data_IF_232780838214
#
_entry.id   IF_232780838214
#
_cell.length_a   1.000
_cell.length_b   1.000
_cell.length_c   1.000
_cell.angle_alpha   90.00
_cell.angle_beta   90.00
_cell.angle_gamma   90.00
#
_symmetry.space_group_name_H-M   'P 1'
#
loop_
_entity.id
_entity.type
_entity.pdbx_description
1 polymer ?
#
# COMPACT_ATOMS: atom_id res chain seq x y z
N UNK A 1 1.31 35.08 -0.94
CA UNK A 1 1.80 33.90 -0.73
C UNK A 1 0.96 32.92 -0.95
N UNK A 2 0.52 32.47 -2.38
CA UNK A 2 -0.79 31.45 -1.90
C UNK A 2 -0.06 30.02 -2.30
N UNK A 3 -0.76 29.49 -1.87
CA UNK A 3 -0.45 27.82 -1.35
C UNK A 3 -1.59 27.09 -2.17
N UNK A 4 -1.22 25.88 -2.99
CA UNK A 4 -2.20 25.00 -3.11
C UNK A 4 -2.04 23.95 -2.88
N UNK A 5 -2.90 23.31 -2.50
CA UNK A 5 -2.89 21.47 -1.74
C UNK A 5 -3.34 20.41 -2.35
N UNK A 6 -2.19 19.68 -2.24
CA UNK A 6 -2.39 17.78 -2.99
C UNK A 6 -1.98 16.89 -2.12
N UNK A 7 -2.60 15.95 -2.73
CA UNK A 7 -2.83 14.37 -1.73
C UNK A 7 -2.50 13.77 -3.20
N UNK A 8 -1.51 13.05 -3.43
CA UNK A 8 -1.03 11.67 -3.65
C UNK A 8 -2.47 10.45 -3.68
N UNK A 9 -3.95 10.87 -4.09
CA UNK A 9 -5.04 10.18 -4.26
C UNK A 9 -4.75 8.53 -3.17
N UNK A 10 -5.72 8.94 -2.40
CA UNK A 10 -6.48 7.87 -1.32
C UNK A 10 -7.50 7.71 -1.98
N UNK A 11 -7.34 7.17 -3.10
CA UNK A 11 -8.75 7.03 -4.37
C UNK A 11 -8.79 5.39 -3.80
N UNK A 12 -10.33 5.58 -2.76
CA UNK A 12 -11.38 4.19 -2.72
C UNK A 12 -12.52 4.71 -3.11
N UNK A 13 -12.42 5.28 -3.73
CA UNK A 13 -13.38 6.38 -4.40
C UNK A 13 -13.89 5.65 -6.57
N UNK A 14 -14.96 4.48 -6.83
CA UNK A 14 -15.48 4.23 -7.80
C UNK A 14 -16.67 5.12 -8.08
N UNK A 15 -16.28 6.36 -8.17
CA UNK A 15 -16.82 7.09 -9.46
C UNK A 15 -16.83 8.62 -8.80
N UNK A 16 -16.62 9.00 -10.54
CA UNK A 16 -15.42 10.61 -10.81
C UNK A 16 -16.06 11.60 -10.38
N UNK A 17 -15.03 12.71 -11.13
CA UNK A 17 -15.10 13.03 -12.38
C UNK A 17 -13.79 13.12 -12.88
N UNK A 18 -13.98 12.64 -14.16
CA UNK A 18 -13.61 13.03 -15.60
C UNK A 18 -12.44 14.40 -15.32
N UNK A 19 -11.10 14.35 -15.66
CA UNK A 19 -10.68 14.98 -16.30
C UNK A 19 -9.56 14.43 -17.79
N UNK A 20 -10.26 14.74 -19.19
CA UNK A 20 -9.42 14.62 -20.06
C UNK A 20 -9.38 15.73 -20.90
N UNK A 21 -8.24 16.58 -21.86
CA UNK A 21 -7.18 15.45 -22.58
C UNK A 21 -6.11 15.44 -22.98
N UNK A 22 -4.98 14.67 -23.36
CA UNK A 22 -5.13 14.42 -24.80
C UNK A 22 -4.14 13.85 -25.03
N UNK A 23 -4.46 12.08 -25.79
CA UNK A 23 -3.75 11.18 -26.36
C UNK A 23 -2.07 11.25 -26.10
N UNK A 24 -1.78 10.25 -25.70
CA UNK A 24 -0.65 9.00 -26.02
C UNK A 24 -0.50 7.86 -26.74
N UNK A 25 0.22 7.43 -27.70
CA UNK A 25 -0.11 6.21 -28.66
C UNK A 25 0.34 5.47 -27.45
N UNK A 26 -0.39 3.91 -28.37
CA UNK A 26 -0.79 2.52 -27.76
C UNK A 26 0.88 2.18 -28.56
N UNK A 27 2.30 1.76 -27.66
CA UNK A 27 3.35 1.03 -28.15
C UNK A 27 3.50 -0.49 -27.24
N UNK A 28 2.46 -1.36 -28.30
CA UNK A 28 2.73 -3.26 -28.05
C UNK A 28 3.64 -3.79 -28.25
N UNK A 29 4.09 -4.35 -27.60
CA UNK A 29 5.00 -5.61 -27.80
C UNK A 29 6.08 -5.36 -26.39
N UNK A 30 6.21 -6.66 -25.72
CA UNK A 30 6.51 -8.13 -25.88
C UNK A 30 5.67 -9.21 -24.34
N UNK A 31 4.69 -10.10 -24.61
CA UNK A 31 4.61 -10.91 -23.45
C UNK A 31 5.96 -11.91 -23.22
N UNK A 32 6.62 -11.76 -22.26
CA UNK A 32 7.16 -13.01 -21.80
C UNK A 32 6.47 -13.74 -20.41
N UNK A 33 5.75 -14.72 -21.15
CA UNK A 33 5.07 -15.20 -19.41
C UNK A 33 5.72 -15.70 -18.38
N UNK A 34 5.52 -15.20 -17.33
CA UNK A 34 5.92 -16.35 -16.19
C UNK A 34 5.27 -17.13 -15.90
N UNK A 35 5.91 -18.33 -15.08
CA UNK A 35 4.78 -19.51 -14.90
C UNK A 35 3.97 -19.21 -14.14
N UNK A 36 2.51 -19.56 -14.25
CA UNK A 36 1.51 -19.35 -13.24
C UNK A 36 1.88 -20.67 -12.54
N UNK A 37 2.54 -20.29 -11.22
CA UNK A 37 2.37 -21.21 -9.96
C UNK A 37 1.24 -21.01 -9.54
N UNK A 38 0.26 -21.99 -9.69
CA UNK A 38 -0.82 -21.88 -9.29
C UNK A 38 -1.19 -22.46 -8.12
N UNK A 39 -0.99 -21.25 -7.08
CA UNK A 39 -1.13 -21.21 -5.40
C UNK A 39 -2.56 -21.15 -5.25
N UNK A 40 -3.46 -22.06 -4.37
CA UNK A 40 -4.92 -22.25 -4.40
C UNK A 40 -5.09 -20.80 -3.66
N UNK A 41 -6.17 -20.11 -5.00
CA UNK A 41 -5.99 -18.50 -4.77
C UNK A 41 -7.06 -18.80 -3.23
N UNK A 42 -7.01 -17.89 -2.17
CA UNK A 42 -8.11 -17.67 -1.31
C UNK A 42 -9.29 -17.19 -1.45
N UNK A 43 -10.70 -17.74 -1.47
CA UNK A 43 -11.97 -17.61 -1.82
C UNK A 43 -12.54 -16.35 -0.88
N UNK A 44 -12.04 -15.50 -0.88
CA UNK A 44 -12.63 -14.40 0.06
C UNK A 44 -12.96 -13.52 -0.46
N UNK A 45 -14.02 -12.65 0.08
CA UNK A 45 -15.14 -11.23 -0.40
C UNK A 45 -13.79 -10.45 0.00
N UNK A 46 -13.48 -9.50 -0.98
CA UNK A 46 -12.63 -7.80 -0.98
C UNK A 46 -13.89 -7.07 -0.57
N UNK A 47 -12.81 -5.89 -0.02
CA UNK A 47 -13.85 -4.88 0.23
C UNK A 47 -13.17 -3.44 0.97
N UNK A 48 -13.24 -2.51 1.32
CA UNK A 48 -13.05 -1.82 1.51
C UNK A 48 -12.91 -1.90 3.54
N UNK A 49 -13.76 -1.99 3.97
CA UNK A 49 -13.86 -2.26 5.03
C UNK A 49 -12.99 -3.35 5.72
N UNK A 50 -12.59 -4.42 5.04
CA UNK A 50 -11.88 -5.30 4.75
C UNK A 50 -10.04 -4.94 4.76
N UNK A 51 -9.60 -4.14 3.99
CA UNK A 51 -8.42 -3.09 3.60
C UNK A 51 -8.56 -2.24 4.78
N UNK A 52 -9.24 -1.55 5.78
CA UNK A 52 -9.26 -0.89 6.88
C UNK A 52 -8.43 -1.66 7.56
N UNK A 53 -9.39 -2.93 8.59
CA UNK A 53 -8.83 -3.53 8.79
C UNK A 53 -7.75 -3.88 8.95
N UNK A 54 -6.98 -4.31 7.94
CA UNK A 54 -5.77 -5.29 7.31
C UNK A 54 -4.57 -4.38 7.66
N UNK A 55 -5.12 -2.67 7.13
CA UNK A 55 -4.24 -1.38 7.37
C UNK A 55 -3.85 -1.32 9.25
N UNK A 56 -4.68 -1.48 9.87
CA UNK A 56 -4.87 -1.11 10.95
C UNK A 56 -3.96 -2.15 11.82
N UNK A 57 -4.31 -3.82 11.38
CA UNK A 57 -3.74 -4.57 12.48
C UNK A 57 -2.01 -4.41 12.08
N UNK A 58 -1.84 -3.76 10.15
CA UNK A 58 -0.61 -4.15 10.25
C UNK A 58 0.26 -2.67 11.36
N UNK A 59 -0.42 -1.78 11.39
CA UNK A 59 0.08 -0.39 12.04
C UNK A 59 0.33 -1.25 13.40
N UNK A 60 -0.72 -1.76 13.96
CA UNK A 60 -0.82 -2.15 15.58
C UNK A 60 0.20 -2.81 15.65
N UNK A 61 0.55 -3.75 15.34
CA UNK A 61 1.45 -4.63 15.27
C UNK A 61 3.15 -4.12 15.23
N UNK A 62 3.42 -2.85 14.06
CA UNK A 62 4.32 -2.32 13.61
C UNK A 62 4.37 -0.82 15.14
N UNK A 63 3.61 -0.80 16.01
CA UNK A 63 3.80 0.19 17.35
C UNK A 63 3.87 -0.49 18.47
N UNK A 64 3.72 -1.65 18.21
CA UNK A 64 3.75 -3.08 19.24
C UNK A 64 2.61 -3.05 20.24
N UNK A 65 1.48 -2.24 19.45
CA UNK A 65 -0.17 -2.47 20.35
C UNK A 65 -0.35 -3.80 20.20
N UNK A 66 -0.36 -4.69 19.41
CA UNK A 66 -1.49 -5.73 19.33
C UNK A 66 0.19 -6.53 18.81
N UNK A 67 0.22 -7.81 19.25
CA UNK A 67 0.99 -9.13 19.08
C UNK A 67 1.35 -9.58 17.58
N UNK A 68 1.82 -9.90 17.60
CA UNK A 68 2.32 -10.56 16.07
C UNK A 68 1.82 -11.92 15.48
N UNK A 69 1.55 -12.86 16.88
CA UNK A 69 0.98 -14.27 16.87
C UNK A 69 -0.25 -14.47 16.09
N UNK A 70 -1.19 -15.31 15.35
CA UNK A 70 -2.20 -15.26 14.96
C UNK A 70 -3.48 -15.76 16.25
N UNK A 71 -3.24 -15.71 16.94
CA UNK A 71 -4.50 -15.53 18.20
C UNK A 71 -4.61 -13.95 18.87
N UNK A 72 -3.82 -13.39 18.64
CA UNK A 72 -3.61 -12.11 19.25
C UNK A 72 -4.49 -11.54 18.34
N UNK A 73 -3.85 -11.33 16.65
CA UNK A 73 -4.18 -10.73 15.59
C UNK A 73 -5.54 -11.18 15.45
N UNK A 74 -6.23 -12.33 15.69
CA UNK A 74 -7.60 -12.77 15.53
C UNK A 74 -8.66 -11.95 16.41
N UNK A 75 -8.11 -12.34 17.64
CA UNK A 75 -8.93 -11.50 18.52
C UNK A 75 -8.91 -10.12 18.79
N UNK A 76 -8.33 -9.08 17.76
CA UNK A 76 -8.20 -8.20 17.34
C UNK A 76 -9.03 -7.38 16.44
N UNK A 77 -8.84 -8.43 15.02
CA UNK A 77 -9.35 -8.19 14.10
C UNK A 77 -11.23 -8.67 14.37
N UNK A 78 -11.61 -9.54 15.79
CA UNK A 78 -12.97 -9.95 15.85
C UNK A 78 -13.39 -8.27 16.49
N UNK A 79 -12.33 -7.46 17.11
CA UNK A 79 -12.76 -6.46 17.58
C UNK A 79 -13.29 -5.02 17.08
N UNK A 80 -11.92 -5.43 16.21
CA UNK A 80 -12.39 -3.80 14.99
C UNK A 80 -13.44 -4.06 14.26
N UNK A 81 -13.92 -5.31 13.76
CA UNK A 81 -14.86 -5.79 13.01
C UNK A 81 -16.40 -5.07 14.17
N UNK A 82 -16.79 -5.63 14.67
CA UNK A 82 -17.32 -4.75 15.83
C UNK A 82 -17.73 -3.36 16.10
N UNK A 83 -16.21 -2.54 15.74
CA UNK A 83 -15.85 -1.45 16.14
C UNK A 83 -16.74 -0.53 14.59
N UNK A 84 -16.53 -0.74 13.98
CA UNK A 84 -17.20 -0.74 12.62
C UNK A 84 -18.45 -1.06 12.22
N UNK A 85 -19.07 -1.75 13.41
CA UNK A 85 -20.47 -2.06 13.17
C UNK A 85 -20.75 -3.39 12.53
N UNK A 86 -19.88 -4.00 11.79
CA UNK A 86 -20.30 -5.12 10.77
C UNK A 86 -20.10 -6.60 11.96
N UNK A 87 -20.99 -7.43 11.27
CA UNK A 87 -21.00 -8.82 11.85
C UNK A 87 -19.38 -9.61 11.24
N UNK A 88 -19.30 -10.68 12.14
CA UNK A 88 -18.19 -11.54 12.36
C UNK A 88 -18.71 -12.90 11.62
N UNK A 89 -17.72 -13.21 10.27
CA UNK A 89 -18.19 -14.21 9.36
C UNK A 89 -16.74 -15.31 9.58
N UNK A 90 -17.46 -16.48 9.81
CA UNK A 90 -16.49 -17.63 9.70
C UNK A 90 -15.85 -17.79 8.55
N UNK A 91 -16.70 -17.77 7.28
CA UNK A 91 -16.39 -18.06 6.07
C UNK A 91 -15.87 -16.70 5.46
N UNK A 92 -14.60 -16.71 5.10
CA UNK A 92 -14.12 -15.35 4.73
C UNK A 92 -14.66 -14.99 2.81
N UNK A 93 -15.49 -16.06 2.46
CA UNK A 93 -16.53 -15.44 1.34
C UNK A 93 -17.64 -14.79 1.33
N UNK A 94 -18.34 -14.97 2.50
CA UNK A 94 -19.37 -14.27 2.84
C UNK A 94 -19.11 -13.11 3.47
N UNK A 95 -17.86 -12.71 3.93
CA UNK A 95 -17.72 -11.23 4.74
C UNK A 95 -16.30 -11.63 5.87
N UNK A 96 -16.26 -10.39 7.09
CA UNK A 96 -14.79 -10.24 7.55
C UNK A 96 -14.89 -11.53 8.84
N UNK A 97 -13.67 -12.20 8.01
CA UNK A 97 -13.27 -13.59 9.12
C UNK A 97 -12.44 -12.69 9.85
N UNK A 98 -11.80 -12.49 11.08
CA UNK A 98 -10.84 -12.65 11.87
C UNK A 98 -9.85 -13.59 11.66
N UNK A 99 -9.96 -14.89 11.85
CA UNK A 99 -9.03 -16.03 11.02
C UNK A 99 -8.10 -15.49 9.92
N UNK A 100 -9.25 -14.95 9.13
CA UNK A 100 -8.69 -14.40 7.61
C UNK A 100 -7.99 -13.70 7.16
N UNK A 101 -7.99 -12.54 8.28
CA UNK A 101 -7.15 -11.37 8.26
C UNK A 101 -6.16 -11.84 9.59
N UNK A 102 -6.32 -12.10 10.22
CA UNK A 102 -4.83 -12.28 11.04
C UNK A 102 -3.90 -13.10 10.29
N UNK A 103 -4.63 -14.42 9.33
CA UNK A 103 -3.50 -15.29 8.52
C UNK A 103 -2.76 -14.32 7.72
N UNK A 104 -3.33 -13.29 7.01
CA UNK A 104 -2.83 -12.67 6.04
C UNK A 104 -2.08 -11.66 6.74
N UNK A 105 -1.77 -10.47 7.83
CA UNK A 105 -0.75 -10.03 8.44
C UNK A 105 0.13 -11.08 8.87
N UNK A 106 -0.25 -12.42 9.60
CA UNK A 106 0.91 -13.04 9.55
C UNK A 106 2.02 -13.21 8.57
N UNK A 107 0.84 -13.63 7.69
CA UNK A 107 1.93 -14.24 6.53
C UNK A 107 2.48 -12.90 5.77
N UNK A 108 2.45 -12.24 5.78
CA UNK A 108 2.74 -10.50 5.08
C UNK A 108 3.97 -10.19 5.91
N UNK A 109 3.62 -10.23 7.55
CA UNK A 109 5.16 -9.70 8.23
C UNK A 109 6.38 -10.87 8.17
N UNK A 110 5.60 -11.87 7.88
CA UNK A 110 6.69 -12.74 7.77
C UNK A 110 7.59 -13.23 6.08
N UNK A 111 6.69 -12.29 5.01
CA UNK A 111 7.51 -12.11 4.06
C UNK A 111 8.98 -11.94 3.84
N UNK A 112 10.32 -11.98 3.17
CA UNK A 112 11.73 -12.19 3.60
C UNK A 112 11.56 -10.67 3.34
N UNK A 113 11.51 -10.00 2.59
CA UNK A 113 11.46 -8.42 2.45
C UNK A 113 10.82 -7.39 3.60
N UNK A 114 9.96 -8.16 3.75
CA UNK A 114 9.32 -7.33 5.10
C UNK A 114 9.77 -7.92 6.41
N UNK A 115 10.38 -8.69 6.68
CA UNK A 115 10.74 -8.72 7.86
C UNK A 115 11.60 -8.63 7.95
N UNK A 116 13.21 -8.46 6.97
CA UNK A 116 14.03 -7.68 7.02
C UNK A 116 14.44 -5.93 7.34
N UNK A 117 13.21 -5.34 6.90
CA UNK A 117 12.62 -4.13 7.42
C UNK A 117 11.90 -3.69 8.32
N UNK A 118 11.33 -4.94 9.02
CA UNK A 118 10.48 -4.96 10.62
C UNK A 118 11.13 -3.96 11.58
N UNK A 119 12.85 -3.71 12.15
CA UNK A 119 13.01 -3.35 12.70
C UNK A 119 13.17 -1.82 13.17
N UNK A 120 13.12 -1.67 11.43
CA UNK A 120 13.33 0.05 11.24
C UNK A 120 11.98 0.60 10.87
N UNK A 121 10.73 -0.19 10.03
CA UNK A 121 9.67 0.57 9.73
C UNK A 121 8.77 1.20 11.13
N UNK A 122 8.09 2.22 9.87
CA UNK A 122 7.73 3.36 10.94
C UNK A 122 6.57 3.33 10.13
N UNK A 123 4.76 2.85 10.87
CA UNK A 123 3.94 3.07 10.03
C UNK A 123 3.09 4.22 10.27
N UNK A 124 2.35 4.58 9.30
CA UNK A 124 1.43 5.77 9.03
C UNK A 124 2.31 6.70 9.13
N UNK A 125 3.36 6.92 8.63
CA UNK A 125 4.36 8.14 8.23
C UNK A 125 3.69 9.06 7.47
N UNK A 126 3.22 10.49 7.86
CA UNK A 126 2.70 11.67 7.75
C UNK A 126 4.34 12.42 6.31
N UNK A 127 3.77 12.21 5.14
CA UNK A 127 5.14 13.04 4.19
C UNK A 127 4.73 14.21 3.97
N UNK A 128 5.50 15.16 3.53
CA UNK A 128 4.75 16.42 2.57
C UNK A 128 6.29 16.94 1.64
N UNK A 129 5.72 17.29 1.03
CA UNK A 129 6.82 17.97 -0.11
C UNK A 129 6.37 19.25 -0.43
N UNK A 130 6.95 20.46 -0.73
CA UNK A 130 6.48 21.64 -1.30
C UNK A 130 7.26 22.27 -2.83
N UNK A 131 6.58 22.22 -3.99
CA UNK A 131 7.68 23.20 -5.17
C UNK A 131 7.06 24.09 -5.38
N UNK A 132 7.58 24.96 -6.16
CA UNK A 132 7.36 26.25 -7.11
C UNK A 132 7.01 25.91 -8.01
N UNK A 133 5.63 26.36 -8.33
CA UNK A 133 5.23 26.41 -10.02
C UNK A 133 4.86 27.77 -10.25
N UNK A 134 5.50 28.22 -10.95
CA UNK A 134 5.57 29.71 -12.10
C UNK A 134 4.98 30.31 -10.95
N UNK A 135 6.00 30.52 -9.81
CA UNK A 135 5.43 31.51 -8.18
C UNK A 135 4.40 31.28 -7.53
N UNK A 136 3.95 29.79 -7.24
CA UNK A 136 3.17 30.00 -6.38
C UNK A 136 3.54 28.27 -6.07
N UNK A 137 3.80 28.21 -4.60
CA UNK A 137 4.17 27.17 -3.41
C UNK A 137 2.93 25.87 -3.77
N UNK A 138 3.33 25.00 -4.41
CA UNK A 138 2.35 23.95 -4.41
C UNK A 138 3.20 22.84 -3.29
N UNK A 139 2.26 22.66 -2.19
CA UNK A 139 2.73 21.50 -1.26
C UNK A 139 1.61 19.91 -1.49
N UNK A 140 2.55 19.30 -0.92
CA UNK A 140 1.93 18.08 -1.30
C UNK A 140 2.00 17.55 0.36
N UNK A 141 0.49 16.69 0.48
CA UNK A 141 0.54 15.63 1.63
C UNK A 141 0.25 14.56 1.42
N UNK A 142 0.70 14.07 2.27
CA UNK A 142 0.41 12.28 2.12
C UNK A 142 0.54 11.46 3.45
N UNK A 143 0.06 10.14 3.89
CA UNK A 143 0.62 9.26 4.15
C UNK A 143 1.14 7.97 3.97
N UNK A 144 2.30 7.64 4.36
CA UNK A 144 2.91 6.34 3.88
C UNK A 144 2.62 5.35 4.32
N UNK A 145 2.53 4.60 3.99
CA UNK A 145 1.82 3.46 5.13
C UNK A 145 2.68 2.69 6.55
N UNK A 146 4.08 2.72 5.51
CA UNK A 146 4.69 2.40 6.06
C UNK A 146 6.57 2.92 5.43
N UNK A 147 7.35 3.11 6.18
CA UNK A 147 8.44 3.46 5.90
C UNK A 147 9.75 3.07 6.51
N UNK A 148 10.50 2.76 6.09
CA UNK A 148 12.07 2.14 6.87
C UNK A 148 12.55 3.13 6.99
N UNK A 149 13.98 3.10 7.76
CA UNK A 149 14.84 4.17 8.06
C UNK A 149 15.86 3.96 8.24
N UNK A 150 16.85 4.21 8.06
CA UNK A 150 18.66 4.03 8.41
C UNK A 150 19.39 4.58 9.63
N UNK A 151 20.02 4.04 9.96
CA UNK A 151 20.81 4.48 11.71
C UNK A 151 20.39 6.50 11.44
N UNK A 152 20.74 6.78 10.69
CA UNK A 152 21.32 8.36 10.27
C UNK A 152 19.83 9.16 10.25
N UNK A 153 18.29 8.44 10.21
CA UNK A 153 17.08 8.53 10.46
C UNK A 153 16.53 9.09 8.83
N UNK A 154 17.37 8.71 7.70
CA UNK A 154 17.16 8.62 6.31
C UNK A 154 16.02 7.68 5.99
N UNK A 155 15.08 7.93 5.27
CA UNK A 155 14.20 7.05 4.82
C UNK A 155 14.78 5.92 4.03
N UNK A 156 14.44 5.02 3.77
CA UNK A 156 15.16 3.42 2.80
C UNK A 156 14.13 3.24 2.06
N UNK A 157 13.13 2.99 2.09
CA UNK A 157 11.92 1.95 1.97
C UNK A 157 10.90 2.16 2.15
N UNK A 158 10.07 2.90 1.22
CA UNK A 158 8.21 3.01 1.06
C UNK A 158 7.68 2.36 0.96
N UNK A 159 6.49 1.58 1.98
CA UNK A 159 5.81 0.36 1.62
C UNK A 159 4.19 1.08 1.65
N UNK A 160 3.74 0.54 0.79
CA UNK A 160 2.33 0.41 0.40
C UNK A 160 1.58 -0.68 0.36
N UNK A 161 0.30 -0.81 1.08
CA UNK A 161 -0.05 -2.29 1.79
C UNK A 161 -1.53 -2.10 0.64
N UNK A 162 -1.78 -3.12 -0.14
CA UNK A 162 -3.12 -3.28 -0.90
C UNK A 162 -4.00 -4.77 -0.22
N UNK A 163 -4.84 -4.44 -0.53
CA UNK A 163 -6.19 -5.48 0.15
C UNK A 163 -6.50 -6.56 -0.58
N UNK A 164 -6.54 -6.03 -2.43
CA UNK A 164 -6.74 -5.90 -3.38
C UNK A 164 -6.49 -7.54 -3.59
N UNK A 165 -7.61 -9.03 -4.05
CA UNK A 165 -6.95 -9.92 -4.32
C UNK A 165 -6.41 -10.44 -6.19
N UNK A 166 -7.12 -9.30 -7.23
CA UNK A 166 -6.80 -9.28 -8.16
C UNK A 166 -6.32 -7.44 -8.72
N UNK A 167 -5.95 -7.28 -8.70
CA UNK A 167 -5.83 -6.16 -9.12
C UNK A 167 -5.76 -6.14 -10.36
N UNK A 168 -6.16 -5.00 -11.19
CA UNK A 168 -6.05 -5.06 -13.31
C UNK A 168 -4.86 -4.33 -13.22
N UNK A 169 -3.97 -4.27 -14.55
CA UNK A 169 -3.15 -3.50 -14.69
C UNK A 169 -3.04 -2.06 -14.85
N UNK A 170 -4.01 -1.66 -15.34
CA UNK A 170 -4.19 -0.16 -14.62
C UNK A 170 -3.95 0.21 -13.60
N UNK A 171 -5.60 -0.41 -12.32
CA UNK A 171 -5.15 0.10 -10.97
C UNK A 171 -3.83 -0.49 -10.42
N UNK A 172 -2.96 -1.07 -10.95
CA UNK A 172 -1.27 -1.39 -10.63
C UNK A 172 -0.32 -0.44 -10.91
N UNK A 173 -0.52 -0.20 -12.20
CA UNK A 173 -0.08 1.21 -12.90
C UNK A 173 -0.60 2.75 -11.49
N UNK A 174 -1.84 2.67 -11.24
CA UNK A 174 -1.84 3.94 -10.07
C UNK A 174 -1.32 3.78 -9.08
N UNK A 175 -1.11 2.28 -7.92
CA UNK A 175 -0.46 1.99 -7.10
C UNK A 175 0.97 2.42 -7.42
N UNK A 176 2.16 2.26 -8.92
CA UNK A 176 3.07 2.75 -9.11
C UNK A 176 3.25 3.94 -8.79
N UNK A 177 2.51 4.58 -9.52
CA UNK A 177 2.85 6.41 -9.77
C UNK A 177 2.39 6.28 -8.27
N UNK A 178 1.39 6.58 -7.62
CA UNK A 178 1.23 6.63 -6.11
C UNK A 178 2.48 6.36 -5.08
N UNK A 179 3.24 5.01 -5.02
CA UNK A 179 4.61 4.77 -4.58
C UNK A 179 5.40 5.83 -5.05
N UNK A 180 5.55 5.82 -6.30
CA UNK A 180 6.46 7.23 -7.25
C UNK A 180 6.65 8.42 -6.43
N UNK A 181 5.24 8.81 -6.33
CA UNK A 181 5.12 10.34 -5.36
C UNK A 181 5.77 10.12 -4.10
N UNK A 182 5.30 9.18 -3.71
CA UNK A 182 5.78 8.90 -1.85
C UNK A 182 7.72 9.19 -2.23
N UNK A 183 8.10 8.14 -2.80
CA UNK A 183 9.50 8.37 -3.50
C UNK A 183 10.10 9.83 -3.27
N UNK A 184 9.78 10.40 -4.36
CA UNK A 184 9.65 11.81 -4.69
C UNK A 184 10.25 12.57 -3.48
N UNK A 185 8.90 12.52 -2.65
CA UNK A 185 8.48 13.15 -1.80
C UNK A 185 9.31 12.99 -0.12
N UNK A 186 10.19 11.70 -0.18
CA UNK A 186 11.12 11.13 0.86
C UNK A 186 12.25 11.18 0.08
N UNK A 187 12.51 11.33 -0.83
CA UNK A 187 13.84 11.00 -1.27
C UNK A 187 14.44 9.94 -1.32
N UNK A 188 13.68 8.61 -1.27
CA UNK A 188 14.24 6.95 -1.47
C UNK A 188 14.30 6.62 -2.68
N UNK A 189 14.80 5.98 -3.11
CA UNK A 189 14.70 4.95 -4.42
C UNK A 189 14.37 3.64 -4.41
N UNK A 190 13.40 3.59 -3.65
CA UNK A 190 13.02 1.87 -3.11
C UNK A 190 11.89 1.96 -2.32
N UNK A 191 10.66 1.89 -3.63
CA UNK A 191 9.54 1.44 -2.85
C UNK A 191 8.83 0.23 -3.46
N UNK A 192 7.63 -0.42 -2.39
CA UNK A 192 7.74 -1.81 -2.22
C UNK A 192 5.72 -1.61 -2.64
N UNK A 193 5.05 -2.45 -3.13
CA UNK A 193 3.60 -2.09 -3.22
C UNK A 193 3.73 -4.17 -2.92
N UNK A 194 2.67 -4.17 -2.05
CA UNK A 194 2.67 -5.27 -1.35
C UNK A 194 1.41 -5.90 -1.26
N UNK A 195 0.67 -6.56 -1.69
CA UNK A 195 -0.19 -7.92 -2.04
C UNK A 195 -0.64 -8.07 -1.13
N UNK A 196 -1.71 -7.77 0.68
CA UNK A 196 -1.52 -8.75 1.77
C UNK A 196 -2.34 -9.86 1.76
N UNK A 197 -3.12 -9.90 0.82
CA UNK A 197 -4.37 -11.36 0.73
C UNK A 197 -2.90 -12.34 -0.48
N UNK A 198 -2.22 -11.92 -1.34
CA UNK A 198 -1.75 -12.80 -1.95
C UNK A 198 -0.15 -12.88 -1.45
N UNK A 199 0.15 -12.67 -0.89
CA UNK A 199 1.61 -12.30 -0.51
C UNK A 199 2.53 -11.70 -1.44
N UNK A 200 1.79 -11.18 -2.65
CA UNK A 200 3.52 -10.77 -3.25
C UNK A 200 3.65 -9.28 -3.44
N UNK A 201 5.00 -9.20 -3.77
CA UNK A 201 5.41 -7.83 -3.43
C UNK A 201 5.92 -7.49 -4.19
N UNK A 202 5.85 -6.03 -5.28
CA UNK A 202 6.31 -5.67 -6.39
C UNK A 202 7.45 -4.37 -5.89
N UNK A 203 8.06 -4.55 -6.45
CA UNK A 203 9.85 -3.56 -6.63
C UNK A 203 8.79 -2.53 -7.39
N UNK A 204 9.39 -1.12 -6.84
CA UNK A 204 8.92 0.28 -7.51
C UNK A 204 10.12 1.14 -7.02
N UNK A 205 10.85 1.24 -8.27
CA UNK A 205 12.20 2.67 -8.48
C UNK A 205 11.66 3.57 -8.91
N UNK A 206 12.18 4.90 -8.70
CA UNK A 206 12.57 6.00 -9.81
C UNK A 206 13.23 5.68 -11.23
N UNK A 207 12.67 6.02 -12.11
CA UNK A 207 12.91 6.02 -13.11
C UNK A 207 14.45 7.09 -13.07
N UNK A 208 15.69 6.93 -13.21
CA UNK A 208 16.26 7.49 -13.48
C UNK A 208 16.28 8.45 -15.18
N UNK A 209 16.48 9.83 -14.10
CA UNK A 209 16.10 11.29 -15.01
C UNK A 209 17.38 11.14 -15.94
N UNK A 210 16.97 11.26 -17.39
CA UNK A 210 17.87 11.21 -18.82
C UNK A 210 19.23 11.75 -18.11
N UNK A 211 20.22 11.64 -18.06
CA UNK A 211 21.54 12.11 -17.91
C UNK A 211 21.36 13.72 -18.53
N UNK A 212 21.48 15.27 -18.14
CA UNK A 212 21.60 16.13 -19.39
C UNK A 212 22.87 15.63 -19.36
N UNK A 213 23.34 15.74 -20.68
CA UNK A 213 24.51 16.18 -21.49
C UNK A 213 24.90 17.46 -21.70
#
# INVERSE_FOLDING_TARGET
>A
MEINRLAPSRDESADGPVLTPEAVEIWAASEAGQPDDEAVRPNVQGGRERGLILHKLLEEVLTGETPDDAGALSERARALIGEIGRPVMADPSQGLSPDELAGCVVRTLALPEIAELRPTLVPELAVYAAVDVDGVEQATVGIADATSFDNAGRPTVVIDWKSDVEPTAETLNLYRAQVLAYLDMTGTDRGLIVFVTTGQVIAVTPTPAPMAV
#
